data_IF_364142658264
#
_entry.id   IF_364142658264
#
_cell.length_a   1.000
_cell.length_b   1.000
_cell.length_c   1.000
_cell.angle_alpha   90.00
_cell.angle_beta   90.00
_cell.angle_gamma   90.00
#
_symmetry.space_group_name_H-M   'P 1'
#
loop_
_entity.id
_entity.type
_entity.pdbx_description
1 polymer ?
#
# COMPACT_ATOMS: atom_id res chain seq x y z
N UNK A 1 29.63 -69.34 35.37
CA UNK A 1 29.21 -70.07 34.57
C UNK A 1 27.90 -68.94 34.01
N UNK A 2 27.92 -69.31 32.45
CA UNK A 2 27.11 -68.60 31.45
C UNK A 2 25.87 -68.47 31.53
N UNK A 3 25.12 -67.34 31.23
CA UNK A 3 24.01 -67.15 30.65
C UNK A 3 23.45 -65.84 30.16
N UNK A 4 23.16 -66.13 29.19
CA UNK A 4 22.47 -64.84 28.22
C UNK A 4 21.24 -64.78 28.32
N UNK A 5 20.91 -63.46 28.62
CA UNK A 5 19.53 -62.67 27.56
C UNK A 5 19.14 -60.99 27.43
N UNK A 6 19.17 -60.70 26.52
CA UNK A 6 18.30 -60.05 26.11
C UNK A 6 17.47 -58.76 26.67
N UNK A 7 17.28 -57.61 26.97
CA UNK A 7 16.80 -56.52 27.41
C UNK A 7 16.50 -55.28 26.37
N UNK A 8 15.57 -55.83 25.05
CA UNK A 8 15.24 -54.48 24.03
C UNK A 8 15.67 -53.03 24.57
N UNK A 9 16.61 -51.94 23.94
CA UNK A 9 16.66 -50.75 24.55
C UNK A 9 15.58 -49.59 23.91
N UNK A 10 15.16 -49.12 24.99
CA UNK A 10 14.26 -47.75 25.24
C UNK A 10 14.21 -47.01 23.90
N UNK A 11 15.56 -46.98 23.18
CA UNK A 11 16.01 -45.80 22.31
C UNK A 11 15.37 -45.29 21.04
N UNK A 12 14.53 -46.44 20.39
CA UNK A 12 13.73 -46.56 19.61
C UNK A 12 12.31 -45.33 19.70
N UNK A 13 11.82 -45.01 20.80
CA UNK A 13 10.76 -44.17 21.00
C UNK A 13 11.04 -42.53 20.94
N UNK A 14 12.29 -42.48 21.80
CA UNK A 14 12.74 -41.20 21.34
C UNK A 14 13.01 -40.52 19.98
N UNK A 15 13.71 -41.53 19.02
CA UNK A 15 14.02 -41.31 17.76
C UNK A 15 12.92 -40.82 17.15
N UNK A 16 11.66 -41.25 17.61
CA UNK A 16 10.48 -41.19 16.75
C UNK A 16 9.81 -39.80 17.47
N UNK A 17 9.50 -39.42 18.05
CA UNK A 17 9.42 -38.36 19.21
C UNK A 17 10.17 -37.09 18.94
N UNK A 18 11.12 -36.91 18.76
CA UNK A 18 12.01 -35.81 18.21
C UNK A 18 11.96 -35.29 16.77
N UNK A 19 11.36 -36.32 15.80
CA UNK A 19 11.32 -35.94 14.26
C UNK A 19 10.15 -35.63 14.44
N UNK A 20 8.78 -35.96 14.59
CA UNK A 20 7.57 -35.66 14.90
C UNK A 20 7.69 -34.44 15.62
N UNK A 21 8.27 -34.00 16.46
CA UNK A 21 8.38 -32.59 16.95
C UNK A 21 9.09 -31.72 16.00
N UNK A 22 10.07 -31.73 15.34
CA UNK A 22 10.77 -31.18 14.48
C UNK A 22 9.95 -30.60 13.13
N UNK A 23 8.92 -31.42 12.81
CA UNK A 23 8.20 -31.40 11.88
C UNK A 23 6.88 -30.92 12.09
N UNK A 24 6.46 -30.12 13.05
CA UNK A 24 5.26 -29.13 13.66
C UNK A 24 5.39 -27.75 13.96
N UNK A 25 6.68 -27.20 13.40
CA UNK A 25 7.08 -26.09 13.36
C UNK A 25 7.38 -25.80 12.29
N UNK A 26 6.17 -25.58 10.88
CA UNK A 26 6.15 -24.85 9.94
C UNK A 26 6.55 -23.53 9.84
N UNK A 27 7.67 -22.75 10.06
CA UNK A 27 7.78 -21.26 10.00
C UNK A 27 7.05 -20.12 8.75
N UNK A 28 6.99 -21.21 7.78
CA UNK A 28 5.77 -20.68 6.68
C UNK A 28 4.79 -20.28 6.38
N UNK A 29 3.90 -20.34 7.97
CA UNK A 29 2.58 -20.16 8.24
C UNK A 29 2.06 -18.54 8.55
N UNK A 30 3.62 -17.96 7.81
CA UNK A 30 2.95 -16.17 7.78
C UNK A 30 1.85 -16.19 6.55
N UNK A 31 0.02 -16.45 6.38
CA UNK A 31 -0.09 -16.29 5.51
C UNK A 31 -0.53 -15.04 5.41
N UNK A 32 -0.21 -14.30 3.86
CA UNK A 32 0.15 -13.10 3.65
C UNK A 32 -2.12 -12.82 3.60
N UNK A 33 -1.80 -11.86 4.29
CA UNK A 33 -3.60 -11.23 4.77
C UNK A 33 -3.71 -10.93 3.31
N UNK A 34 -4.37 -11.57 1.99
CA UNK A 34 -4.42 -10.54 0.71
C UNK A 34 -5.69 -10.02 0.84
N UNK A 35 -5.55 -8.36 0.92
CA UNK A 35 -6.21 -7.40 1.19
C UNK A 35 -6.68 -6.96 -0.04
N UNK A 36 -8.58 -7.57 -0.28
CA UNK A 36 -8.79 -7.05 -1.42
C UNK A 36 -9.16 -6.00 -1.61
N UNK A 37 -8.14 -5.27 -2.38
CA UNK A 37 -8.46 -3.99 -2.80
C UNK A 37 -9.93 -3.23 -3.46
N UNK A 38 -10.60 -4.38 -4.27
CA UNK A 38 -12.12 -3.99 -4.10
C UNK A 38 -13.09 -3.58 -3.23
N UNK A 39 -12.60 -4.40 -2.17
CA UNK A 39 -13.68 -4.07 -0.98
C UNK A 39 -12.73 -3.00 0.31
N UNK A 40 -11.45 -2.39 -0.06
CA UNK A 40 -10.82 -1.91 1.33
C UNK A 40 -11.77 -0.25 1.19
N UNK A 41 -12.00 -0.02 2.30
CA UNK A 41 -12.13 1.17 2.85
C UNK A 41 -11.10 2.18 3.92
N UNK A 42 -10.71 2.73 3.84
CA UNK A 42 -9.82 3.59 4.03
C UNK A 42 -8.22 4.60 2.76
N UNK A 43 -7.60 5.20 3.63
CA UNK A 43 -6.72 5.72 2.63
C UNK A 43 -5.32 5.50 2.95
N UNK A 44 -4.58 5.19 1.87
CA UNK A 44 -3.46 4.35 2.33
C UNK A 44 -2.23 5.13 1.39
N UNK A 45 -0.68 4.75 1.62
CA UNK A 45 0.18 4.90 0.70
C UNK A 45 0.39 4.08 -0.37
N UNK A 46 0.18 3.94 -1.74
CA UNK A 46 0.37 3.24 -2.39
C UNK A 46 1.25 3.13 -3.58
N UNK A 47 2.14 2.13 -4.37
CA UNK A 47 2.88 2.54 -5.61
C UNK A 47 1.62 3.09 -6.57
N UNK A 48 1.70 3.62 -7.33
CA UNK A 48 1.44 4.61 -8.99
C UNK A 48 2.51 4.75 -9.90
N UNK A 49 2.14 4.50 -10.88
CA UNK A 49 2.74 4.49 -11.84
C UNK A 49 2.41 5.68 -13.02
N UNK A 50 2.87 6.74 -13.09
CA UNK A 50 2.46 7.70 -14.13
C UNK A 50 3.44 8.34 -14.89
N UNK A 51 2.88 8.58 -16.64
CA UNK A 51 3.62 9.17 -18.09
C UNK A 51 3.69 10.93 -17.52
N UNK A 52 5.27 10.74 -17.16
CA UNK A 52 5.83 12.50 -16.80
C UNK A 52 6.05 12.76 -18.31
N UNK A 53 5.37 13.93 -18.94
CA UNK A 53 5.57 14.84 -19.64
C UNK A 53 5.62 16.28 -19.22
N UNK A 54 6.44 17.04 -20.16
CA UNK A 54 7.11 18.68 -20.38
C UNK A 54 7.13 18.41 -21.77
N UNK A 55 6.90 19.55 -22.26
CA UNK A 55 6.69 20.03 -23.68
C UNK A 55 8.29 20.10 -23.82
N UNK A 56 8.57 19.67 -25.09
CA UNK A 56 9.84 19.74 -25.51
C UNK A 56 10.81 19.04 -25.08
N UNK A 57 10.25 17.60 -24.00
CA UNK A 57 11.39 16.32 -23.73
C UNK A 57 10.46 15.21 -24.23
N UNK A 58 11.04 13.85 -24.21
CA UNK A 58 10.17 12.63 -24.39
C UNK A 58 10.00 12.03 -23.35
N UNK A 59 8.90 11.54 -23.08
CA UNK A 59 7.82 10.99 -22.00
C UNK A 59 8.39 9.85 -21.32
N UNK A 60 8.75 10.10 -19.76
CA UNK A 60 9.09 9.04 -19.03
C UNK A 60 8.00 8.53 -17.98
N UNK A 61 8.10 7.01 -17.87
CA UNK A 61 6.90 6.53 -16.26
C UNK A 61 7.68 6.68 -15.57
N UNK A 62 7.09 6.68 -14.57
CA UNK A 62 7.79 7.15 -13.21
C UNK A 62 6.77 6.63 -12.26
N UNK A 63 7.31 5.34 -11.72
CA UNK A 63 6.51 4.68 -10.46
C UNK A 63 6.73 5.52 -9.07
N UNK A 64 6.08 5.66 -8.46
CA UNK A 64 6.08 6.40 -7.24
C UNK A 64 5.18 6.23 -5.94
N UNK A 65 5.36 6.57 -4.83
CA UNK A 65 3.93 5.98 -3.96
C UNK A 65 3.11 7.79 -4.04
N UNK A 66 1.89 7.25 -4.17
CA UNK A 66 0.77 8.24 -4.19
C UNK A 66 -0.56 7.19 -3.42
N UNK A 67 -1.42 8.40 -3.19
CA UNK A 67 -2.96 8.51 -2.23
C UNK A 67 -3.94 7.71 -2.61
N UNK A 68 -4.12 6.38 -2.29
CA UNK A 68 -5.22 5.84 -2.74
C UNK A 68 -6.35 5.54 -2.04
N UNK A 69 -7.36 5.22 -2.07
CA UNK A 69 -8.51 4.29 -1.10
C UNK A 69 -10.17 5.28 -1.37
N UNK A 70 -10.64 5.08 -0.72
CA UNK A 70 -12.06 5.16 -0.62
C UNK A 70 -12.64 5.65 1.10
N UNK A 71 -12.87 7.07 1.03
CA UNK A 71 -13.59 7.53 2.51
C UNK A 71 -14.76 7.71 2.84
N UNK A 72 -15.36 6.96 3.82
CA UNK A 72 -16.59 7.06 4.00
C UNK A 72 -16.89 8.60 4.22
N UNK A 73 -18.27 8.73 3.67
CA UNK A 73 -19.28 10.06 2.91
C UNK A 73 -20.63 9.52 4.07
N UNK A 74 -21.46 11.01 4.07
CA UNK A 74 -22.47 10.55 4.09
C UNK A 74 -23.34 11.83 3.89
N UNK A 75 -24.54 11.83 3.72
CA UNK A 75 -25.64 12.58 3.61
C UNK A 75 -26.66 12.83 4.70
N UNK A 76 -27.31 13.17 5.70
CA UNK A 76 -27.99 13.21 6.79
C UNK A 76 -29.27 14.64 6.20
N UNK A 77 -30.60 13.99 6.17
CA UNK A 77 -31.66 15.32 6.29
C UNK A 77 -31.20 15.89 7.13
N UNK A 78 -31.73 16.72 7.31
CA UNK A 78 -32.11 18.15 8.64
C UNK A 78 -32.96 19.08 8.08
N UNK A 79 -34.10 19.33 9.71
CA UNK A 79 -35.03 20.33 8.99
C UNK A 79 -34.83 21.76 8.81
N UNK A 80 -33.87 22.15 9.21
CA UNK A 80 -33.19 23.75 8.48
C UNK A 80 -32.79 24.03 7.35
N UNK A 81 -33.25 25.06 6.78
CA UNK A 81 -32.38 24.84 5.54
C UNK A 81 -30.48 25.08 5.83
N UNK A 82 -29.78 24.66 4.74
CA UNK A 82 -29.99 24.02 3.57
C UNK A 82 -30.90 22.30 3.12
N UNK A 83 -31.24 22.11 4.68
CA UNK A 83 -32.03 20.79 4.44
C UNK A 83 -31.57 19.72 4.20
N UNK A 84 -29.77 19.98 4.19
CA UNK A 84 -29.10 18.44 4.17
C UNK A 84 -27.78 19.06 4.81
N UNK A 85 -27.19 18.23 5.75
CA UNK A 85 -25.79 18.22 6.20
C UNK A 85 -24.97 17.23 5.70
N UNK A 86 -24.22 17.81 4.80
CA UNK A 86 -22.86 16.94 4.33
C UNK A 86 -21.39 16.93 4.65
N UNK A 87 -21.65 15.20 4.93
CA UNK A 87 -19.84 15.04 5.14
C UNK A 87 -19.16 14.19 4.04
N UNK A 88 -18.40 15.26 3.56
CA UNK A 88 -17.79 14.86 2.55
C UNK A 88 -16.78 14.99 2.30
N UNK A 89 -15.34 13.69 2.22
CA UNK A 89 -14.02 13.54 2.26
C UNK A 89 -13.61 12.56 1.20
N UNK A 90 -12.30 13.11 0.63
CA UNK A 90 -11.50 12.28 -0.29
C UNK A 90 -10.23 11.98 0.32
N UNK A 91 -9.92 10.89 -0.21
CA UNK A 91 -8.61 10.36 0.04
C UNK A 91 -7.52 11.23 -0.74
N UNK A 92 -7.12 12.07 0.28
CA UNK A 92 -6.00 13.10 0.00
C UNK A 92 -4.93 12.74 0.49
N UNK A 93 -3.18 13.78 -0.01
CA UNK A 93 -2.53 13.57 0.81
C UNK A 93 -2.26 14.77 1.88
N UNK A 94 -1.74 13.89 3.14
CA UNK A 94 -1.74 14.71 4.31
C UNK A 94 0.12 15.32 4.25
N UNK A 95 0.85 13.99 4.11
CA UNK A 95 2.21 14.68 4.27
C UNK A 95 2.69 14.25 2.81
N UNK A 96 3.85 14.90 1.80
CA UNK A 96 4.50 14.37 1.04
C UNK A 96 5.83 15.23 0.87
N UNK A 97 6.90 14.71 0.22
CA UNK A 97 7.42 15.44 -0.76
C UNK A 97 8.03 15.46 -2.01
N UNK A 98 8.75 16.87 -2.68
CA UNK A 98 9.14 16.98 -3.70
C UNK A 98 10.42 15.81 -4.27
N UNK A 99 10.14 15.63 -5.18
CA UNK A 99 11.26 14.79 -6.03
C UNK A 99 11.00 15.06 -7.46
N UNK A 100 12.67 15.32 -7.94
CA UNK A 100 12.84 15.98 -9.39
C UNK A 100 13.51 14.62 -9.96
N UNK A 101 13.21 14.46 -11.33
CA UNK A 101 13.54 13.74 -12.55
C UNK A 101 13.82 13.66 -13.40
N UNK A 102 14.73 13.39 -14.36
CA UNK A 102 15.19 14.05 -15.65
C UNK A 102 14.56 13.48 -16.74
N UNK A 103 13.69 14.03 -17.38
CA UNK A 103 13.16 13.68 -18.73
C UNK A 103 14.06 13.18 -20.28
N UNK A 104 13.97 12.73 -20.96
CA UNK A 104 14.87 11.62 -21.75
C UNK A 104 14.53 12.50 -23.00
N UNK A 105 15.64 12.82 -23.98
CA UNK A 105 15.47 13.84 -25.46
C UNK A 105 14.92 14.85 -25.22
N UNK A 106 15.35 15.72 -24.60
CA UNK A 106 14.99 17.17 -24.45
C UNK A 106 15.96 17.92 -25.39
N UNK A 107 15.20 18.79 -25.84
CA UNK A 107 15.55 20.22 -27.22
C UNK A 107 16.73 20.66 -25.93
N UNK A 108 17.80 21.61 -26.65
CA UNK A 108 18.43 22.16 -26.38
C UNK A 108 18.45 23.01 -25.25
N UNK A 109 17.51 23.91 -25.51
CA UNK A 109 16.82 24.93 -24.89
C UNK A 109 16.10 24.49 -23.58
N UNK A 110 15.29 23.21 -23.21
CA UNK A 110 14.44 23.01 -22.23
C UNK A 110 15.55 22.34 -21.35
N UNK A 111 14.73 22.33 -20.10
CA UNK A 111 15.02 22.33 -18.91
C UNK A 111 14.45 20.52 -18.76
N UNK A 112 15.52 19.79 -18.68
CA UNK A 112 15.12 18.48 -18.77
C UNK A 112 14.74 17.94 -17.24
N UNK A 113 14.41 19.33 -15.90
CA UNK A 113 13.89 18.39 -14.98
C UNK A 113 12.62 18.33 -14.75
N UNK A 114 11.55 17.21 -13.76
CA UNK A 114 10.51 17.33 -13.55
C UNK A 114 10.38 17.23 -12.14
N UNK A 115 9.65 17.93 -11.81
CA UNK A 115 9.44 17.92 -10.28
C UNK A 115 7.33 17.40 -9.67
N UNK A 116 7.46 16.29 -8.74
CA UNK A 116 6.55 15.74 -8.28
C UNK A 116 6.34 15.53 -7.00
N UNK A 117 5.35 15.41 -6.13
CA UNK A 117 4.96 15.31 -4.67
C UNK A 117 4.75 13.46 -5.22
N UNK A 118 5.88 13.11 -3.91
CA UNK A 118 5.59 11.72 -3.20
C UNK A 118 4.94 11.93 -1.78
N UNK A 119 3.84 10.86 -2.13
CA UNK A 119 2.94 10.42 -0.63
C UNK A 119 3.87 10.08 0.43
N UNK A 120 4.55 10.62 1.63
CA UNK A 120 4.72 10.15 2.80
C UNK A 120 3.63 9.67 4.04
N UNK A 121 2.31 10.26 3.71
CA UNK A 121 1.15 9.80 4.76
C UNK A 121 -0.35 10.45 3.87
N UNK A 122 -0.91 9.58 3.88
CA UNK A 122 -2.16 9.81 2.80
C UNK A 122 -4.04 9.93 3.98
N UNK A 123 -4.50 10.75 4.23
CA UNK A 123 -5.70 10.68 4.95
C UNK A 123 -7.08 10.79 4.13
N UNK A 124 -8.07 10.89 5.23
CA UNK A 124 -9.55 11.18 4.47
C UNK A 124 -9.82 12.49 5.35
N UNK A 125 -9.94 13.48 4.02
CA UNK A 125 -9.83 15.17 4.11
C UNK A 125 -10.74 15.32 3.57
N UNK A 126 -11.01 16.90 4.01
CA UNK A 126 -11.08 17.74 2.83
C UNK A 126 -10.32 17.90 1.68
N UNK A 127 -10.43 17.70 0.31
CA UNK A 127 -10.12 18.33 -1.02
C UNK A 127 -9.42 19.73 -1.05
N UNK A 128 -8.73 19.91 -0.59
CA UNK A 128 -7.36 21.28 -0.67
C UNK A 128 -7.32 21.94 -2.25
N UNK A 129 -8.24 22.44 -2.71
CA UNK A 129 -8.16 23.80 -3.76
C UNK A 129 -7.07 24.44 -3.89
N UNK A 130 -6.33 24.49 -3.11
CA UNK A 130 -5.12 25.49 -2.94
C UNK A 130 -3.74 24.31 -3.89
N UNK A 131 -3.70 23.67 -3.83
CA UNK A 131 -2.70 22.23 -4.27
C UNK A 131 -3.31 21.26 -4.68
N UNK A 132 -4.35 21.25 -5.00
CA UNK A 132 -5.26 19.91 -5.12
C UNK A 132 -6.40 20.49 -6.13
N UNK A 133 -6.49 19.81 -7.62
CA UNK A 133 -7.52 20.01 -8.58
C UNK A 133 -9.04 19.16 -8.28
N UNK A 134 -10.02 19.54 -7.37
CA UNK A 134 -10.93 18.67 -6.63
C UNK A 134 -11.80 18.52 -7.96
N UNK A 135 -11.81 17.14 -8.60
CA UNK A 135 -12.78 16.95 -9.57
C UNK A 135 -13.62 15.81 -9.73
N UNK A 136 -14.75 15.52 -10.08
CA UNK A 136 -15.30 14.59 -10.07
C UNK A 136 -14.73 13.59 -10.88
N UNK A 137 -14.94 12.17 -10.90
CA UNK A 137 -14.74 11.41 -11.68
C UNK A 137 -15.44 11.39 -12.91
N UNK A 138 -15.66 11.52 -14.05
CA UNK A 138 -16.46 11.13 -15.02
C UNK A 138 -17.00 9.93 -15.85
#
# INVERSE_FOLDING_TARGET
MRELRQGLPWRCGALLCWAVLLAGLDPTAAGEAHVSLRRFIGCAVREFTFLARKPGCGGLHVTTDACWGRCETWEKPVLDPPFIESYQRVCTYNETRMVTVKLPNCSTQVDPFYTYPVALRCDCGLCATSTTECITSV
#
